data_IF_443504934314
#
_entry.id   IF_443504934314
#
_cell.length_a   1.000
_cell.length_b   1.000
_cell.length_c   1.000
_cell.angle_alpha   90.00
_cell.angle_beta   90.00
_cell.angle_gamma   90.00
#
_symmetry.space_group_name_H-M   'P 1'
#
loop_
_entity.id
_entity.type
_entity.pdbx_description
1 polymer ?
#
# COMPACT_ATOMS: atom_id res chain seq x y z
N UNK A 1 13.77 -57.97 0.94
CA UNK A 1 13.90 -57.08 1.69
C UNK A 1 14.28 -56.17 1.16
N UNK A 2 13.29 -54.89 0.77
CA UNK A 2 13.88 -53.60 0.62
C UNK A 2 13.87 -52.58 2.00
N UNK A 3 15.06 -52.47 2.45
CA UNK A 3 15.21 -50.92 3.28
C UNK A 3 14.17 -49.79 3.07
N UNK A 4 13.55 -48.78 3.72
CA UNK A 4 13.02 -48.03 3.56
C UNK A 4 13.54 -46.37 3.96
N UNK A 5 14.03 -45.48 3.15
CA UNK A 5 14.25 -44.45 3.29
C UNK A 5 12.74 -43.01 3.78
N UNK A 6 12.26 -42.48 4.39
CA UNK A 6 11.86 -41.93 4.86
C UNK A 6 12.62 -40.33 4.62
N UNK A 7 11.95 -39.87 3.64
CA UNK A 7 12.55 -38.25 3.09
C UNK A 7 11.50 -37.31 4.07
N UNK A 8 11.80 -36.29 4.75
CA UNK A 8 11.51 -35.31 5.62
C UNK A 8 10.63 -34.52 3.88
N UNK A 9 9.47 -34.22 4.04
CA UNK A 9 8.73 -33.70 3.20
C UNK A 9 8.63 -31.95 3.96
N UNK A 10 9.37 -31.41 3.32
CA UNK A 10 9.42 -29.43 3.91
C UNK A 10 7.84 -29.19 2.89
N UNK A 11 7.38 -28.62 4.04
CA UNK A 11 5.55 -28.34 3.62
C UNK A 11 5.87 -26.95 3.08
N UNK A 12 5.47 -26.96 2.27
CA UNK A 12 5.58 -25.52 1.37
C UNK A 12 4.36 -24.88 2.41
N UNK A 13 4.50 -23.39 2.82
CA UNK A 13 3.67 -22.59 3.66
C UNK A 13 2.76 -21.97 2.25
N UNK A 14 1.34 -22.80 2.27
CA UNK A 14 0.93 -22.11 1.51
C UNK A 14 0.17 -20.79 2.06
N UNK A 15 0.11 -19.67 1.73
CA UNK A 15 -0.67 -18.54 1.97
C UNK A 15 -2.21 -18.45 1.84
N UNK A 16 -2.52 -18.50 2.66
CA UNK A 16 -4.02 -18.64 2.09
C UNK A 16 -4.61 -17.21 1.88
N UNK A 17 -4.60 -16.76 0.44
CA UNK A 17 -5.06 -15.44 0.26
C UNK A 17 -6.34 -14.92 0.69
N UNK A 18 -6.26 -14.31 1.77
CA UNK A 18 -7.25 -13.39 2.10
C UNK A 18 -8.67 -12.89 1.37
N UNK A 19 -9.30 -14.45 1.16
CA UNK A 19 -11.02 -13.87 0.03
C UNK A 19 -11.82 -13.22 1.12
N UNK A 20 -11.33 -12.06 0.60
CA UNK A 20 -12.80 -10.66 1.21
C UNK A 20 -13.98 -11.29 1.19
N UNK A 21 -14.77 -11.76 1.97
CA UNK A 21 -16.29 -11.68 2.50
C UNK A 21 -16.99 -10.85 1.67
N UNK A 22 -17.50 -10.96 0.61
CA UNK A 22 -18.96 -10.12 0.65
C UNK A 22 -20.02 -11.07 1.29
N UNK A 23 -20.78 -10.40 1.68
CA UNK A 23 -21.81 -10.54 2.60
C UNK A 23 -23.07 -11.46 1.89
N UNK A 24 -23.15 -12.66 1.92
CA UNK A 24 -24.39 -13.17 1.62
C UNK A 24 -25.66 -13.20 2.32
N UNK A 25 -26.65 -12.33 1.67
CA UNK A 25 -27.95 -12.43 2.58
C UNK A 25 -28.24 -14.17 2.29
N UNK A 26 -28.89 -14.69 3.24
CA UNK A 26 -29.58 -15.94 3.09
C UNK A 26 -30.81 -16.03 3.53
N UNK A 27 -31.38 -16.15 2.44
CA UNK A 27 -32.99 -16.58 2.24
C UNK A 27 -33.41 -17.75 2.50
N UNK A 28 -33.24 -18.33 3.70
CA UNK A 28 -33.89 -19.80 3.52
C UNK A 28 -35.73 -20.17 2.89
N UNK A 29 -35.71 -21.09 2.41
CA UNK A 29 -36.77 -22.06 1.94
C UNK A 29 -36.46 -23.45 1.91
N UNK A 30 -36.87 -24.26 3.03
CA UNK A 30 -37.10 -25.78 3.05
C UNK A 30 -37.55 -26.64 2.03
N UNK A 31 -37.14 -27.79 1.58
CA UNK A 31 -37.57 -28.84 1.38
C UNK A 31 -38.56 -29.19 0.15
N UNK A 32 -38.44 -29.63 -1.25
CA UNK A 32 -39.03 -31.10 -1.54
C UNK A 32 -38.13 -32.18 -2.74
N UNK A 33 -38.51 -33.09 -2.68
CA UNK A 33 -38.42 -34.17 -3.19
C UNK A 33 -38.30 -34.96 -4.97
N UNK A 34 -37.59 -34.99 -5.79
CA UNK A 34 -37.92 -35.93 -6.85
C UNK A 34 -38.84 -35.94 -7.66
N UNK A 35 -38.17 -35.78 -9.05
CA UNK A 35 -37.89 -37.07 -10.28
C UNK A 35 -37.62 -36.52 -11.56
N UNK A 36 -36.87 -37.17 -11.94
CA UNK A 36 -36.73 -37.92 -13.42
C UNK A 36 -37.30 -38.00 -14.81
N UNK A 37 -37.31 -37.19 -15.61
CA UNK A 37 -37.87 -38.03 -17.03
C UNK A 37 -38.29 -37.29 -17.81
N UNK A 38 -37.07 -37.95 -18.93
CA UNK A 38 -36.50 -37.27 -20.47
C UNK A 38 -38.07 -37.20 -21.49
N UNK A 39 -37.62 -36.17 -22.26
CA UNK A 39 -38.32 -36.40 -24.13
C UNK A 39 -37.23 -35.57 -24.62
N UNK A 40 -36.92 -35.98 -25.85
CA UNK A 40 -35.97 -35.47 -26.45
C UNK A 40 -36.38 -34.39 -28.35
N UNK A 41 -35.78 -34.12 -28.80
CA UNK A 41 -36.30 -33.24 -29.59
C UNK A 41 -36.22 -34.10 -31.24
N UNK A 42 -36.52 -33.06 -32.37
CA UNK A 42 -36.39 -32.32 -33.17
C UNK A 42 -36.48 -30.87 -33.70
N UNK A 43 -36.00 -29.83 -35.01
CA UNK A 43 -35.12 -30.06 -36.02
C UNK A 43 -34.76 -28.97 -36.67
N UNK A 44 -33.62 -28.97 -37.33
CA UNK A 44 -33.37 -27.72 -37.77
C UNK A 44 -33.66 -27.34 -39.38
N UNK A 45 -33.45 -26.39 -40.10
CA UNK A 45 -33.33 -25.60 -41.30
C UNK A 45 -34.57 -24.89 -41.87
N UNK A 46 -34.29 -23.87 -42.88
CA UNK A 46 -33.62 -22.30 -43.32
C UNK A 46 -34.75 -21.61 -44.17
N UNK A 47 -34.04 -20.14 -44.35
CA UNK A 47 -34.63 -19.14 -44.83
C UNK A 47 -34.73 -19.20 -46.08
N UNK A 48 -35.13 -18.21 -47.24
CA UNK A 48 -35.11 -17.19 -47.01
C UNK A 48 -36.41 -16.67 -47.75
N UNK A 49 -36.48 -14.74 -47.96
CA UNK A 49 -37.36 -13.96 -49.07
C UNK A 49 -38.15 -12.92 -48.71
N UNK A 50 -37.41 -11.75 -49.22
CA UNK A 50 -37.35 -10.46 -49.61
C UNK A 50 -39.00 -9.62 -49.10
N UNK A 51 -38.89 -8.32 -49.32
CA UNK A 51 -39.73 -7.28 -49.91
C UNK A 51 -40.26 -6.03 -49.03
N UNK A 52 -40.17 -4.82 -49.55
CA UNK A 52 -40.69 -3.60 -48.62
C UNK A 52 -41.98 -3.13 -49.27
N UNK A 53 -42.33 -1.74 -48.30
CA UNK A 53 -43.15 -1.04 -48.77
C UNK A 53 -43.35 0.10 -47.38
N UNK A 54 -43.21 1.18 -47.55
CA UNK A 54 -44.61 1.95 -46.94
C UNK A 54 -44.34 3.30 -46.02
N UNK A 55 -43.80 4.48 -46.06
CA UNK A 55 -43.81 5.70 -45.71
C UNK A 55 -45.17 6.21 -45.17
N UNK A 56 -44.79 7.03 -44.12
CA UNK A 56 -45.86 8.31 -43.54
C UNK A 56 -44.34 9.27 -43.17
N UNK A 57 -44.83 10.58 -44.11
CA UNK A 57 -44.04 11.81 -43.09
C UNK A 57 -44.71 12.47 -42.71
N UNK A 58 -44.20 13.42 -41.59
CA UNK A 58 -44.62 14.65 -41.27
C UNK A 58 -43.79 15.96 -41.11
N UNK A 59 -44.01 17.18 -42.14
CA UNK A 59 -42.74 18.16 -42.24
C UNK A 59 -42.96 19.38 -40.85
N UNK A 60 -41.66 19.87 -40.90
CA UNK A 60 -41.16 21.48 -40.16
C UNK A 60 -41.89 22.27 -40.59
N UNK A 61 -42.65 23.60 -40.68
CA UNK A 61 -42.76 24.44 -41.04
C UNK A 61 -42.67 25.67 -39.76
N UNK A 62 -41.90 26.85 -39.81
CA UNK A 62 -41.66 27.73 -38.95
C UNK A 62 -43.12 28.77 -39.36
N UNK A 63 -43.39 29.45 -38.56
CA UNK A 63 -43.30 30.77 -38.26
C UNK A 63 -43.49 31.56 -37.03
N UNK A 64 -43.09 32.90 -37.88
CA UNK A 64 -42.75 34.14 -36.76
C UNK A 64 -44.06 34.96 -36.82
N UNK A 65 -43.56 35.40 -35.32
CA UNK A 65 -44.43 36.60 -34.74
C UNK A 65 -45.49 36.92 -33.61
N UNK A 66 -44.26 37.49 -32.50
CA UNK A 66 -45.23 38.75 -31.87
C UNK A 66 -44.41 38.93 -30.73
N UNK A 67 -43.95 40.40 -30.34
CA UNK A 67 -43.28 41.21 -29.93
C UNK A 67 -44.38 41.71 -28.82
N UNK A 68 -43.83 41.71 -27.50
CA UNK A 68 -44.37 42.88 -26.51
C UNK A 68 -45.16 42.37 -25.46
N UNK A 69 -44.76 41.71 -24.32
CA UNK A 69 -45.35 42.59 -23.16
C UNK A 69 -44.52 42.28 -21.52
N UNK A 70 -43.76 42.91 -20.85
CA UNK A 70 -43.77 42.91 -19.75
C UNK A 70 -42.05 42.94 -19.66
N UNK A 71 -41.47 44.21 -19.27
CA UNK A 71 -40.44 44.16 -18.74
C UNK A 71 -40.42 44.19 -17.38
N UNK A 72 -39.75 43.80 -16.24
CA UNK A 72 -39.97 43.22 -15.29
C UNK A 72 -38.94 42.66 -14.60
N UNK A 73 -37.85 43.61 -13.45
CA UNK A 73 -36.12 43.42 -13.28
C UNK A 73 -36.35 42.45 -12.11
N UNK A 74 -35.30 41.31 -12.40
CA UNK A 74 -34.51 40.54 -11.20
C UNK A 74 -32.97 41.37 -10.79
N UNK A 75 -33.11 42.58 -10.22
CA UNK A 75 -31.29 42.37 -9.53
C UNK A 75 -31.47 41.64 -8.57
N UNK A 76 -30.73 40.30 -8.85
CA UNK A 76 -30.12 39.56 -7.84
C UNK A 76 -28.41 39.19 -7.95
N UNK A 77 -27.46 40.27 -7.67
CA UNK A 77 -26.08 40.67 -7.54
C UNK A 77 -26.06 38.86 -6.90
N UNK A 78 -26.03 37.79 -7.27
CA UNK A 78 -25.33 36.84 -6.08
C UNK A 78 -24.11 36.61 -6.56
N UNK A 79 -22.89 37.32 -5.47
CA UNK A 79 -21.92 37.41 -5.85
C UNK A 79 -21.22 35.66 -5.38
N UNK A 80 -20.53 35.12 -6.46
CA UNK A 80 -19.96 34.31 -6.63
C UNK A 80 -18.70 33.96 -5.39
N UNK A 81 -19.48 33.03 -4.22
CA UNK A 81 -18.74 33.00 -3.24
C UNK A 81 -17.16 33.01 -3.41
N UNK A 82 -16.49 33.57 -3.14
CA UNK A 82 -15.11 33.72 -3.07
C UNK A 82 -14.49 32.16 -2.69
N UNK A 83 -13.39 31.27 -3.54
CA UNK A 83 -13.03 30.26 -3.10
C UNK A 83 -12.06 30.53 -1.56
N UNK A 84 -12.27 29.60 -0.55
CA UNK A 84 -11.61 29.90 0.14
C UNK A 84 -9.74 30.23 0.13
N UNK A 85 -8.98 30.76 0.56
CA UNK A 85 -7.83 30.81 0.21
C UNK A 85 -7.24 29.03 0.52
N UNK A 86 -7.00 28.87 -0.51
CA UNK A 86 -6.54 27.31 -0.62
C UNK A 86 -5.28 27.15 0.88
N UNK A 87 -5.36 26.41 1.36
CA UNK A 87 -4.92 26.38 2.62
C UNK A 87 -3.50 26.59 1.96
N UNK A 88 -2.79 27.49 2.81
CA UNK A 88 -1.47 27.89 2.45
C UNK A 88 -0.13 25.98 2.41
N UNK A 89 0.27 26.14 1.03
CA UNK A 89 1.31 24.77 1.05
C UNK A 89 2.15 24.73 1.98
N UNK A 90 2.13 23.57 2.80
CA UNK A 90 3.52 23.23 3.25
C UNK A 90 4.61 23.17 2.63
N UNK A 91 5.74 23.98 2.61
CA UNK A 91 6.51 24.31 1.84
C UNK A 91 7.77 22.65 2.02
N UNK A 92 8.00 21.96 0.60
CA UNK A 92 8.98 20.91 1.05
C UNK A 92 10.01 21.24 1.62
N UNK A 93 10.52 20.23 2.59
CA UNK A 93 11.94 20.48 3.24
C UNK A 93 12.89 20.61 1.88
N UNK A 94 14.10 21.42 2.03
CA UNK A 94 14.90 21.81 1.26
C UNK A 94 16.31 20.66 1.62
N UNK A 95 17.06 19.99 0.50
CA UNK A 95 17.69 19.06 0.48
C UNK A 95 18.96 19.34 1.68
N UNK A 96 19.13 20.11 2.25
CA UNK A 96 19.42 20.69 3.60
C UNK A 96 18.98 20.26 4.98
N UNK A 97 17.90 20.13 5.18
CA UNK A 97 17.06 19.47 5.90
C UNK A 97 17.25 17.96 6.80
N UNK A 98 17.86 17.27 5.42
CA UNK A 98 17.99 15.86 5.64
C UNK A 98 20.00 15.89 5.62
N UNK A 99 20.03 14.46 6.86
CA UNK A 99 21.35 14.19 7.04
C UNK A 99 22.13 14.15 5.91
N UNK A 100 23.18 14.33 5.58
CA UNK A 100 23.90 14.48 4.78
C UNK A 100 24.71 13.79 3.98
N UNK A 101 24.03 12.07 4.77
CA UNK A 101 24.45 11.28 3.54
C UNK A 101 23.29 11.05 3.11
N UNK A 102 22.23 10.98 3.26
CA UNK A 102 21.09 11.23 2.49
C UNK A 102 21.03 11.43 1.17
N UNK A 103 20.77 10.61 0.23
CA UNK A 103 20.49 10.97 -1.27
C UNK A 103 19.12 11.20 -1.71
N UNK A 104 19.11 12.20 -2.87
CA UNK A 104 18.17 12.33 -3.86
C UNK A 104 17.76 10.65 -4.27
N UNK A 105 16.32 10.83 -4.46
CA UNK A 105 16.14 9.64 -5.44
C UNK A 105 16.07 10.13 -7.14
N UNK A 106 16.66 9.12 -7.77
CA UNK A 106 17.00 9.43 -9.29
C UNK A 106 15.43 10.00 -9.63
N UNK A 107 15.83 10.90 -10.50
CA UNK A 107 14.81 10.84 -11.38
C UNK A 107 15.08 10.75 -12.94
N UNK A 108 13.93 10.34 -13.65
CA UNK A 108 14.27 10.35 -15.40
C UNK A 108 12.78 10.68 -15.53
N UNK A 109 13.07 11.08 -17.10
CA UNK A 109 12.27 11.42 -18.12
C UNK A 109 10.89 10.53 -18.38
N UNK A 110 9.38 10.51 -18.61
CA UNK A 110 9.21 9.24 -19.27
C UNK A 110 9.71 9.87 -20.78
N UNK A 111 9.66 9.26 -21.85
CA UNK A 111 10.15 9.29 -23.13
C UNK A 111 8.98 8.06 -23.85
N UNK A 112 9.32 6.60 -23.74
CA UNK A 112 8.46 5.49 -24.59
C UNK A 112 8.31 4.69 -23.35
N UNK A 113 7.59 3.34 -23.45
CA UNK A 113 7.34 2.42 -22.57
C UNK A 113 9.02 1.85 -22.77
N UNK A 114 8.95 1.31 -24.27
CA UNK A 114 10.14 0.64 -24.44
C UNK A 114 11.33 0.94 -23.29
N UNK A 115 11.89 2.55 -23.35
CA UNK A 115 12.54 2.86 -22.75
C UNK A 115 12.93 2.94 -21.62
N UNK A 116 11.81 2.92 -21.13
CA UNK A 116 11.45 2.70 -19.15
C UNK A 116 11.70 1.12 -19.40
N UNK A 117 11.00 0.15 -20.09
CA UNK A 117 11.46 -0.96 -19.67
C UNK A 117 13.04 -1.49 -19.58
N UNK A 118 13.50 -0.99 -20.35
CA UNK A 118 14.94 -1.29 -20.51
C UNK A 118 15.42 -0.35 -19.08
N UNK A 119 15.21 0.59 -18.83
CA UNK A 119 15.99 1.15 -17.22
C UNK A 119 15.21 0.19 -16.14
N UNK A 120 13.36 -0.44 -16.35
CA UNK A 120 13.16 -0.66 -15.01
C UNK A 120 13.79 -1.93 -14.91
N UNK A 121 14.29 -3.14 -15.90
CA UNK A 121 15.13 -3.86 -15.57
C UNK A 121 16.28 -4.32 -14.40
N UNK A 122 17.19 -3.52 -15.06
CA UNK A 122 18.53 -4.16 -13.74
C UNK A 122 18.21 -2.49 -12.71
N UNK A 123 16.99 -1.69 -12.61
CA UNK A 123 17.11 -1.33 -11.70
C UNK A 123 15.85 -2.06 -10.18
N UNK A 124 15.21 -2.62 -11.04
CA UNK A 124 14.43 -3.47 -9.96
C UNK A 124 14.91 -4.69 -9.72
N UNK A 125 16.43 -5.41 -10.56
CA UNK A 125 17.48 -6.44 -10.02
C UNK A 125 18.32 -5.86 -8.88
N UNK A 126 18.47 -4.70 -9.42
CA UNK A 126 19.28 -3.95 -7.99
C UNK A 126 18.25 -3.42 -6.55
N UNK A 127 17.19 -3.65 -6.36
CA UNK A 127 16.25 -3.53 -5.86
C UNK A 127 16.34 -1.82 -5.52
N UNK A 128 16.37 -1.12 -6.13
CA UNK A 128 16.64 0.42 -5.83
C UNK A 128 15.21 1.21 -6.69
N UNK A 129 15.03 2.45 -5.52
CA UNK A 129 13.96 3.41 -6.01
C UNK A 129 14.39 4.33 -7.34
N UNK A 130 13.19 4.55 -8.13
CA UNK A 130 13.67 5.11 -9.51
C UNK A 130 12.36 5.99 -9.32
N UNK A 131 12.26 7.41 -9.86
CA UNK A 131 10.88 8.42 -10.04
C UNK A 131 11.33 8.15 -11.54
N UNK A 132 10.09 8.01 -12.41
CA UNK A 132 9.39 8.51 -13.22
C UNK A 132 8.83 9.68 -14.02
N UNK A 133 9.09 10.61 -14.63
CA UNK A 133 8.78 11.98 -14.57
C UNK A 133 7.92 12.01 -15.62
N UNK A 134 6.40 12.33 -15.77
CA UNK A 134 5.03 12.35 -16.89
C UNK A 134 4.69 11.18 -17.62
N UNK A 135 5.08 9.82 -16.76
CA UNK A 135 4.31 9.03 -17.15
C UNK A 135 2.83 8.83 -17.29
N UNK A 136 2.12 9.90 -17.21
CA UNK A 136 0.61 9.55 -17.48
C UNK A 136 -0.12 8.45 -17.62
N UNK A 137 -0.41 7.84 -16.59
CA UNK A 137 -0.41 6.37 -16.62
C UNK A 137 -2.06 6.93 -16.12
N UNK A 138 -1.96 7.77 -15.06
CA UNK A 138 -3.40 8.71 -15.37
C UNK A 138 -3.34 9.83 -15.60
N UNK A 139 -4.37 10.44 -16.50
CA UNK A 139 -4.61 11.78 -16.57
C UNK A 139 -4.81 12.88 -15.37
N UNK A 140 -3.23 13.33 -14.74
CA UNK A 140 -3.54 14.23 -13.89
C UNK A 140 -4.12 15.60 -13.73
N UNK A 141 -3.82 15.64 -14.79
CA UNK A 141 -4.60 17.25 -15.31
C UNK A 141 -6.09 17.32 -14.86
N UNK A 142 -6.84 16.00 -15.07
CA UNK A 142 -8.26 16.01 -15.12
C UNK A 142 -8.41 15.65 -13.67
N UNK A 143 -7.81 15.39 -12.80
CA UNK A 143 -7.98 15.09 -10.89
C UNK A 143 -7.25 16.05 -10.54
N UNK A 144 -6.59 17.57 -11.10
CA UNK A 144 -6.72 18.39 -10.20
C UNK A 144 -7.93 19.15 -10.50
N UNK A 145 -8.66 19.40 -11.53
CA UNK A 145 -10.22 19.70 -10.89
C UNK A 145 -10.68 18.69 -9.58
N UNK A 146 -10.93 19.67 -8.68
CA UNK A 146 -11.28 19.10 -7.17
C UNK A 146 -12.95 18.76 -7.78
N UNK A 147 -13.80 19.35 -8.48
CA UNK A 147 -14.62 19.00 -8.93
C UNK A 147 -14.91 18.06 -9.58
N UNK A 148 -14.22 17.77 -10.40
CA UNK A 148 -14.34 16.14 -11.24
C UNK A 148 -13.86 14.90 -9.92
N UNK A 149 -12.92 15.47 -8.79
CA UNK A 149 -12.96 14.40 -7.88
C UNK A 149 -13.90 14.15 -7.13
N UNK A 150 -15.04 15.56 -6.90
CA UNK A 150 -15.98 15.49 -6.05
C UNK A 150 -17.05 14.57 -6.58
N UNK A 151 -17.33 14.71 -8.14
CA UNK A 151 -18.20 14.32 -8.88
C UNK A 151 -17.99 12.81 -8.98
N UNK A 152 -16.83 12.11 -9.02
CA UNK A 152 -16.33 11.38 -9.02
C UNK A 152 -16.64 9.76 -7.95
N UNK A 153 -16.60 10.87 -6.89
CA UNK A 153 -16.48 10.24 -4.96
C UNK A 153 -18.16 10.47 -4.64
N UNK A 154 -18.70 11.64 -4.90
CA UNK A 154 -20.05 11.98 -4.71
C UNK A 154 -20.21 11.70 -3.22
N UNK A 155 -21.22 10.97 -2.64
CA UNK A 155 -21.89 10.58 -1.58
C UNK A 155 -21.60 9.12 -1.38
N UNK A 156 -20.62 8.41 -1.84
CA UNK A 156 -19.82 7.16 -1.80
C UNK A 156 -19.16 6.73 -0.10
N UNK A 157 -20.05 5.65 0.24
CA UNK A 157 -19.35 5.18 1.52
C UNK A 157 -17.20 4.99 1.56
N UNK A 158 -16.75 5.40 2.12
CA UNK A 158 -15.23 5.07 2.43
C UNK A 158 -14.91 5.14 3.13
N UNK A 159 -13.48 4.63 3.82
CA UNK A 159 -13.11 3.99 4.78
C UNK A 159 -12.45 5.45 5.19
N UNK A 160 -12.21 5.80 6.14
CA UNK A 160 -11.73 7.37 6.52
C UNK A 160 -10.81 7.03 7.95
N UNK A 161 -9.77 7.03 8.27
CA UNK A 161 -9.18 7.15 9.03
C UNK A 161 -8.76 8.57 9.93
N UNK A 162 -9.41 9.17 10.86
CA UNK A 162 -9.10 10.40 11.77
C UNK A 162 -8.30 9.97 12.73
N UNK A 163 -7.45 11.26 12.60
CA UNK A 163 -5.98 10.59 13.79
C UNK A 163 -5.97 12.33 14.55
N UNK A 164 -5.45 11.97 15.90
CA UNK A 164 -5.34 13.42 16.09
C UNK A 164 -4.61 14.24 16.27
N UNK A 165 -3.70 13.85 15.45
CA UNK A 165 -2.22 14.95 14.88
C UNK A 165 -2.00 14.17 13.61
N UNK A 166 -0.64 14.11 12.79
CA UNK A 166 -0.41 14.33 11.47
C UNK A 166 -0.01 12.72 11.06
N UNK A 167 -0.05 11.99 12.08
CA UNK A 167 0.36 10.37 12.02
C UNK A 167 -0.75 9.34 11.42
N UNK A 168 -0.79 9.10 10.99
CA UNK A 168 -1.62 7.72 10.37
C UNK A 168 -0.95 6.06 10.43
N UNK A 169 -0.51 5.94 11.36
CA UNK A 169 -0.25 4.50 11.89
C UNK A 169 -0.89 3.81 11.37
N UNK A 170 -0.52 2.73 10.79
CA UNK A 170 -1.68 1.70 10.29
C UNK A 170 -1.45 0.51 11.58
N UNK A 171 -2.93 -0.50 11.77
CA UNK A 171 -2.64 -1.31 12.43
C UNK A 171 -3.68 -2.50 12.19
N UNK A 172 -3.43 -3.85 12.45
CA UNK A 172 -4.46 -5.24 12.52
C UNK A 172 -4.22 -5.64 13.69
N UNK A 173 -5.14 -5.56 14.19
CA UNK A 173 -5.97 -6.03 15.40
C UNK A 173 -5.91 -7.57 15.66
N UNK A 174 -6.00 -8.21 14.32
CA UNK A 174 -6.38 -9.82 14.29
C UNK A 174 -4.58 -10.05 13.97
N UNK A 175 -3.71 -9.19 14.27
CA UNK A 175 -1.73 -9.44 14.69
C UNK A 175 -1.59 -9.68 15.58
N UNK A 176 -2.47 -9.17 16.83
CA UNK A 176 -2.26 -9.09 17.97
C UNK A 176 -1.94 -10.25 18.43
N UNK A 177 -1.27 -11.04 18.48
CA UNK A 177 -0.76 -12.97 19.28
C UNK A 177 -0.08 -12.71 19.85
N UNK A 178 0.84 -11.75 20.17
CA UNK A 178 1.58 -11.60 21.80
C UNK A 178 0.96 -10.75 22.67
N UNK A 179 -0.66 -10.43 22.44
CA UNK A 179 -1.77 -9.69 23.71
C UNK A 179 -1.24 -8.46 23.72
N UNK A 180 -0.92 -7.75 23.34
CA UNK A 180 0.02 -6.17 23.47
C UNK A 180 -1.38 -5.35 23.98
N UNK A 181 -1.43 -4.63 25.11
CA UNK A 181 -2.22 -4.03 25.29
C UNK A 181 -2.01 -2.39 24.12
N UNK A 182 -2.76 -2.29 23.88
CA UNK A 182 -2.66 -1.68 22.72
C UNK A 182 -3.21 -0.28 22.23
N UNK A 183 -3.13 1.14 22.62
CA UNK A 183 -4.30 2.48 22.34
C UNK A 183 -4.21 1.99 20.16
N UNK A 184 -5.16 2.04 19.93
CA UNK A 184 -5.23 2.36 18.50
C UNK A 184 -4.89 4.46 18.44
N UNK A 185 -3.91 4.20 17.34
CA UNK A 185 -3.44 5.45 16.89
C UNK A 185 -4.56 6.33 16.26
N UNK A 186 -5.28 5.89 15.52
CA UNK A 186 -6.61 6.60 14.47
C UNK A 186 -7.90 5.63 14.53
N UNK A 187 -8.83 6.54 14.24
CA UNK A 187 -10.26 5.99 13.91
C UNK A 187 -10.82 5.94 13.33
N UNK A 188 -10.54 4.67 12.86
CA UNK A 188 -11.57 4.17 11.42
C UNK A 188 -13.25 4.64 11.31
N UNK A 189 -13.67 5.43 10.73
CA UNK A 189 -15.15 5.93 10.24
C UNK A 189 -15.48 5.49 8.87
N UNK A 190 -16.89 5.06 8.85
CA UNK A 190 -17.06 4.47 7.56
C UNK A 190 -18.46 6.25 7.19
N UNK A 191 -17.54 7.10 6.43
CA UNK A 191 -18.13 8.22 5.87
C UNK A 191 -18.39 8.30 4.73
N UNK A 192 -19.42 9.45 3.91
CA UNK A 192 -18.97 9.19 2.57
C UNK A 192 -18.04 10.43 1.66
N UNK A 193 -17.49 10.63 1.01
CA UNK A 193 -16.61 10.95 0.56
C UNK A 193 -17.42 12.38 0.35
N UNK A 194 -18.09 13.06 0.35
CA UNK A 194 -18.64 14.22 0.60
C UNK A 194 -18.29 15.19 1.83
N UNK A 195 -18.57 13.75 2.87
CA UNK A 195 -18.50 14.38 4.31
C UNK A 195 -17.03 14.03 4.83
N UNK A 196 -16.09 13.62 4.17
CA UNK A 196 -14.96 13.49 4.44
C UNK A 196 -14.15 14.72 4.12
N UNK A 197 -14.53 15.02 2.98
CA UNK A 197 -13.94 16.49 2.53
C UNK A 197 -14.76 17.80 3.50
N UNK A 198 -15.73 17.91 3.72
CA UNK A 198 -16.29 18.76 4.42
C UNK A 198 -15.60 18.71 6.14
N UNK A 199 -15.70 17.78 6.69
CA UNK A 199 -14.77 17.57 7.57
C UNK A 199 -13.20 17.80 7.63
N UNK A 200 -12.89 17.51 6.29
CA UNK A 200 -11.10 17.60 6.37
C UNK A 200 -11.13 19.43 6.35
N UNK A 201 -11.83 20.15 5.40
CA UNK A 201 -11.91 21.67 4.76
C UNK A 201 -11.94 22.32 6.22
N UNK A 202 -12.82 21.91 6.99
CA UNK A 202 -13.25 22.28 8.70
C UNK A 202 -12.33 22.13 9.58
N UNK A 203 -11.64 21.21 9.63
CA UNK A 203 -10.37 20.95 10.27
C UNK A 203 -9.43 21.76 10.18
N UNK A 204 -8.77 22.11 8.74
CA UNK A 204 -8.15 23.25 8.10
C UNK A 204 -8.20 24.52 8.61
N UNK A 205 -10.02 24.95 8.53
CA UNK A 205 -10.26 25.88 8.86
C UNK A 205 -9.77 26.48 10.07
N UNK A 206 -10.25 25.82 11.49
CA UNK A 206 -10.21 26.04 12.90
C UNK A 206 -8.99 25.87 13.43
N UNK A 207 -7.62 25.60 12.08
CA UNK A 207 -6.61 24.79 12.73
C UNK A 207 -6.19 23.93 13.68
N UNK A 208 -7.11 23.47 13.76
CA UNK A 208 -7.23 21.86 14.82
C UNK A 208 -5.68 20.80 14.53
N UNK A 209 -5.01 20.52 15.62
CA UNK A 209 -3.91 19.31 14.94
C UNK A 209 -5.05 17.89 14.41
N UNK A 210 -5.76 17.57 14.36
CA UNK A 210 -6.44 16.57 13.67
C UNK A 210 -6.27 16.64 12.53
N UNK A 211 -5.94 15.44 11.95
CA UNK A 211 -6.17 15.04 10.10
C UNK A 211 -6.94 14.10 9.79
N UNK A 212 -7.37 14.09 8.32
CA UNK A 212 -7.81 13.07 8.00
C UNK A 212 -7.61 12.39 7.04
N UNK A 213 -7.57 11.10 6.85
CA UNK A 213 -6.85 10.26 5.33
C UNK A 213 -7.47 9.28 4.94
N UNK A 214 -7.77 8.93 3.62
CA UNK A 214 -8.97 8.32 3.06
C UNK A 214 -7.85 6.97 2.07
N UNK A 215 -8.49 5.74 2.43
CA UNK A 215 -6.98 4.77 1.86
C UNK A 215 -8.39 3.62 1.56
N UNK A 216 -8.73 3.35 0.19
CA UNK A 216 -9.46 2.74 -0.30
C UNK A 216 -8.88 1.51 -1.43
N UNK A 217 -9.53 0.84 -1.35
CA UNK A 217 -9.17 -0.79 -2.30
C UNK A 217 -10.08 -0.28 -3.82
N UNK A 218 -9.59 -0.17 -5.08
CA UNK A 218 -10.50 0.20 -5.77
C UNK A 218 -11.13 -0.58 -6.51
N UNK A 219 -10.45 -2.04 -6.47
CA UNK A 219 -11.52 -3.11 -7.30
C UNK A 219 -12.93 -3.06 -6.46
N UNK A 220 -13.48 -2.72 -5.36
CA UNK A 220 -14.78 -2.27 -5.05
C UNK A 220 -15.54 -1.74 -5.69
N UNK A 221 -15.00 -0.44 -6.63
CA UNK A 221 -15.77 0.78 -7.07
C UNK A 221 -16.01 0.57 -8.78
N UNK A 222 -17.12 -0.24 -8.87
CA UNK A 222 -17.71 -0.11 -10.11
C UNK A 222 -17.89 0.90 -11.65
N UNK A 223 -18.04 2.17 -10.70
CA UNK A 223 -18.21 2.89 -10.71
C UNK A 223 -16.80 4.14 -11.39
N UNK A 224 -15.90 3.76 -10.93
CA UNK A 224 -14.72 3.74 -11.22
C UNK A 224 -14.35 3.35 -12.70
N UNK A 225 -15.00 2.32 -13.12
CA UNK A 225 -14.79 1.76 -14.34
C UNK A 225 -14.35 2.20 -15.93
N UNK A 226 -14.98 3.92 -15.48
CA UNK A 226 -15.06 4.61 -17.00
C UNK A 226 -13.22 5.69 -16.66
N UNK A 227 -13.42 5.31 -15.32
CA UNK A 227 -11.71 5.74 -15.39
C UNK A 227 -10.46 4.67 -15.28
N UNK A 228 -10.78 3.48 -14.80
CA UNK A 228 -9.90 2.40 -15.11
C UNK A 228 -9.68 1.81 -16.57
N UNK A 229 -11.14 2.73 -17.31
CA UNK A 229 -10.70 2.26 -18.70
C UNK A 229 -9.93 3.28 -19.50
N UNK A 230 -10.09 4.80 -19.00
CA UNK A 230 -8.96 5.43 -19.66
C UNK A 230 -7.53 5.32 -19.22
N UNK A 231 -7.42 4.11 -18.21
CA UNK A 231 -5.97 4.71 -17.80
C UNK A 231 -4.97 3.88 -18.93
N UNK A 232 -3.69 4.66 -18.13
CA UNK A 232 -2.65 3.48 -19.47
C UNK A 232 -1.99 2.34 -18.76
N UNK A 233 -3.13 1.32 -18.37
CA UNK A 233 -2.27 0.40 -18.31
C UNK A 233 -1.32 -0.61 -18.65
N UNK A 234 -0.88 -0.35 -20.11
CA UNK A 234 0.30 -1.01 -20.67
C UNK A 234 1.33 -0.72 -20.35
N UNK A 235 1.88 0.37 -19.22
CA UNK A 235 3.14 0.72 -18.80
C UNK A 235 3.02 -0.01 -17.22
N UNK A 236 2.14 0.34 -16.65
CA UNK A 236 2.38 -0.90 -15.32
C UNK A 236 2.41 -2.45 -15.78
N UNK A 237 1.34 -3.07 -16.63
CA UNK A 237 1.63 -3.85 -16.79
C UNK A 237 2.82 -4.91 -17.35
N UNK A 238 3.15 -4.11 -18.22
CA UNK A 238 4.60 -4.37 -19.13
C UNK A 238 5.77 -4.35 -17.79
N UNK A 239 5.81 -3.32 -16.91
CA UNK A 239 6.41 -3.04 -16.22
C UNK A 239 6.78 -4.02 -15.21
N UNK A 240 5.44 -4.56 -14.82
CA UNK A 240 5.62 -6.09 -13.84
C UNK A 240 6.44 -7.24 -15.00
N UNK A 241 6.14 -7.60 -15.98
CA UNK A 241 6.44 -8.32 -17.12
C UNK A 241 7.53 -8.57 -17.22
N UNK A 242 8.45 -7.38 -17.66
CA UNK A 242 9.94 -7.28 -18.05
C UNK A 242 10.63 -7.04 -16.84
N UNK A 243 9.80 -6.95 -15.45
CA UNK A 243 10.96 -7.59 -14.31
C UNK A 243 10.71 -8.54 -13.53
N UNK A 244 9.86 -9.48 -14.11
CA UNK A 244 9.77 -10.67 -13.77
C UNK A 244 8.63 -10.81 -12.46
N UNK A 245 8.29 -9.41 -12.07
CA UNK A 245 6.74 -9.92 -11.34
C UNK A 245 5.55 -10.10 -11.33
N UNK A 246 4.73 -10.66 -10.85
CA UNK A 246 3.10 -10.85 -11.27
C UNK A 246 2.52 -9.69 -11.39
N UNK A 247 1.77 -9.85 -11.94
CA UNK A 247 0.42 -8.66 -12.55
C UNK A 247 0.19 -8.00 -11.44
N UNK A 248 0.43 -6.78 -11.99
CA UNK A 248 -0.73 -5.87 -10.47
C UNK A 248 -2.16 -6.29 -10.76
N UNK A 249 -2.52 -6.70 -9.13
CA UNK A 249 -3.52 -7.17 -8.65
C UNK A 249 -4.22 -6.73 -7.38
N UNK A 250 -3.50 -5.56 -7.10
CA UNK A 250 -4.72 -4.42 -6.25
C UNK A 250 -3.49 -3.30 -6.61
N UNK A 251 -4.87 -2.23 -6.33
CA UNK A 251 -5.05 -0.68 -6.50
C UNK A 251 -5.21 0.23 -5.37
N UNK A 252 -4.63 1.07 -4.42
CA UNK A 252 -4.88 1.61 -3.34
C UNK A 252 -5.07 3.27 -3.99
N UNK A 253 -5.83 3.69 -3.62
CA UNK A 253 -6.31 4.77 -3.70
C UNK A 253 -6.03 6.00 -2.33
N UNK A 254 -5.29 6.71 -2.48
CA UNK A 254 -4.79 7.48 -1.05
C UNK A 254 -5.28 8.98 -1.27
N UNK A 255 -6.22 9.08 -0.62
CA UNK A 255 -6.36 10.82 -0.65
C UNK A 255 -6.19 11.48 1.17
N UNK A 256 -5.11 12.15 1.30
CA UNK A 256 -5.18 12.81 2.63
C UNK A 256 -4.97 14.75 2.85
N UNK A 257 -5.37 14.95 3.42
CA UNK A 257 -5.08 16.27 3.92
C UNK A 257 -3.90 16.88 4.40
N UNK A 258 -3.26 17.79 4.01
CA UNK A 258 -2.18 18.62 4.43
C UNK A 258 -1.57 18.64 5.72
N UNK A 259 -0.76 18.23 5.45
CA UNK A 259 0.64 17.59 7.02
C UNK A 259 0.09 16.37 7.25
N UNK A 260 -1.09 15.25 6.60
CA UNK A 260 -0.74 14.02 6.92
C UNK A 260 0.24 13.01 6.57
N UNK A 261 0.34 12.27 7.38
CA UNK A 261 2.03 11.24 7.72
C UNK A 261 1.39 10.16 7.53
N UNK A 262 2.39 9.58 7.13
CA UNK A 262 2.36 7.56 6.75
C UNK A 262 3.61 7.08 7.48
N UNK A 263 3.73 7.37 8.63
CA UNK A 263 4.75 6.73 9.17
C UNK A 263 5.74 5.65 8.95
N UNK A 264 6.78 5.29 9.07
CA UNK A 264 7.74 4.91 7.97
C UNK A 264 7.60 3.14 8.70
N UNK A 265 7.57 2.87 7.11
CA UNK A 265 6.64 1.30 7.39
C UNK A 265 7.15 0.36 6.09
N UNK A 266 7.52 -0.63 5.81
CA UNK A 266 7.68 -1.46 4.77
C UNK A 266 6.46 -2.32 3.86
N UNK A 267 6.67 -2.67 2.70
CA UNK A 267 5.38 -3.80 2.60
C UNK A 267 6.04 -4.56 1.94
N UNK A 268 5.65 -5.79 1.09
CA UNK A 268 5.83 -7.45 1.18
C UNK A 268 5.49 -7.57 -0.19
N UNK A 269 5.35 -6.54 -1.16
CA UNK A 269 5.35 -6.46 -2.25
C UNK A 269 5.85 -5.30 -3.74
N UNK A 270 5.90 -5.55 -4.83
CA UNK A 270 6.62 -4.42 -5.54
C UNK A 270 5.38 -3.32 -5.58
N UNK A 271 5.85 -2.25 -5.79
CA UNK A 271 4.87 -1.10 -6.31
C UNK A 271 5.12 -0.19 -7.07
N UNK A 272 4.53 0.37 -7.85
CA UNK A 272 4.30 1.71 -8.50
C UNK A 272 3.55 2.32 -8.15
N UNK A 273 4.15 3.74 -7.30
CA UNK A 273 3.27 4.55 -6.59
C UNK A 273 2.95 5.70 -7.71
N UNK A 274 1.75 6.15 -8.14
CA UNK A 274 1.98 7.14 -8.75
C UNK A 274 1.21 8.02 -7.88
N UNK A 275 1.65 9.87 -8.33
CA UNK A 275 1.27 10.60 -7.84
C UNK A 275 0.39 11.21 -8.93
N UNK A 276 -0.90 11.94 -8.12
CA UNK A 276 -2.12 12.02 -8.93
C UNK A 276 -2.32 13.25 -8.74
N UNK A 277 -2.50 13.59 -7.74
CA UNK A 277 -2.77 15.32 -7.39
C UNK A 277 -1.74 16.25 -6.08
N UNK A 278 -1.32 16.66 -6.16
CA UNK A 278 -0.88 17.47 -5.30
C UNK A 278 0.42 17.10 -4.78
N UNK A 279 1.38 17.70 -3.97
CA UNK A 279 2.47 17.13 -3.90
C UNK A 279 2.94 16.51 -2.54
N UNK A 280 3.72 15.23 -2.62
CA UNK A 280 3.78 14.41 -1.34
C UNK A 280 5.48 14.31 -1.08
N UNK A 281 5.79 14.83 -0.31
CA UNK A 281 7.40 14.26 0.27
C UNK A 281 7.08 13.01 0.49
N UNK A 282 8.29 12.48 0.41
CA UNK A 282 9.04 10.85 0.63
C UNK A 282 10.28 10.55 0.82
N UNK A 283 10.78 9.77 2.12
CA UNK A 283 12.03 9.17 2.49
C UNK A 283 11.97 7.85 2.45
N UNK A 284 12.74 7.22 2.11
CA UNK A 284 12.47 5.74 1.41
C UNK A 284 13.88 4.99 1.93
N UNK A 285 14.36 3.96 2.96
CA UNK A 285 15.59 3.44 3.33
C UNK A 285 15.27 2.09 2.59
N UNK A 286 16.50 1.55 2.30
CA UNK A 286 16.69 -0.09 1.67
C UNK A 286 16.48 -0.81 2.74
N UNK A 287 15.74 -2.00 2.17
CA UNK A 287 15.32 -3.31 3.20
C UNK A 287 16.25 -3.35 4.29
N UNK A 288 17.62 -3.41 3.81
CA UNK A 288 18.80 -4.27 4.10
C UNK A 288 19.33 -2.97 5.62
N UNK A 289 18.38 -2.02 5.73
CA UNK A 289 18.62 -1.29 7.10
C UNK A 289 17.56 -1.51 8.13
N UNK A 290 17.16 -2.98 7.67
CA UNK A 290 15.92 -3.35 8.72
C UNK A 290 15.95 -3.11 10.39
N UNK A 291 17.25 -3.17 10.86
CA UNK A 291 17.48 -3.32 12.27
C UNK A 291 18.29 -1.71 12.52
N UNK A 292 17.92 -0.81 11.46
CA UNK A 292 18.31 0.30 12.11
C UNK A 292 17.25 1.22 12.05
N UNK A 293 15.95 0.52 11.66
CA UNK A 293 14.86 0.96 11.17
C UNK A 293 13.63 0.59 12.92
N UNK A 294 14.27 -0.14 13.75
CA UNK A 294 13.44 -0.58 14.92
C UNK A 294 11.74 -1.36 14.55
N UNK A 295 11.48 -2.34 13.82
CA UNK A 295 10.51 -2.69 13.42
C UNK A 295 9.91 -3.17 14.67
N UNK A 296 8.53 -2.83 15.03
CA UNK A 296 7.53 -3.52 15.75
C UNK A 296 8.17 -5.44 15.60
N UNK A 297 7.42 -5.98 16.76
CA UNK A 297 7.35 -7.42 16.85
C UNK A 297 6.53 -7.74 15.91
N UNK A 298 6.78 -8.59 15.29
CA UNK A 298 6.10 -9.72 14.11
C UNK A 298 4.26 -9.99 15.01
N UNK A 299 4.32 -9.99 15.82
CA UNK A 299 3.32 -10.60 17.10
C UNK A 299 2.36 -9.53 17.27
N UNK A 300 3.20 -7.81 17.02
CA UNK A 300 2.77 -7.05 17.52
C UNK A 300 1.33 -6.28 16.08
N UNK A 301 0.35 -5.56 16.60
CA UNK A 301 -0.29 -5.18 15.60
C UNK A 301 -0.10 -4.18 14.71
N UNK A 302 1.37 -3.28 15.09
CA UNK A 302 1.92 -2.65 14.17
C UNK A 302 3.10 -3.44 13.37
N UNK A 303 3.01 -4.81 13.59
CA UNK A 303 3.98 -5.34 12.13
C UNK A 303 4.58 -4.63 10.86
N UNK A 304 5.31 -4.93 10.64
CA UNK A 304 6.28 -4.18 9.57
C UNK A 304 6.30 -2.29 9.25
N UNK A 305 6.16 -1.81 10.25
CA UNK A 305 5.99 -0.51 11.24
C UNK A 305 7.08 -0.12 11.65
N UNK A 306 7.53 0.84 11.47
CA UNK A 306 9.27 1.25 12.14
C UNK A 306 8.71 1.97 13.69
N UNK A 307 9.17 1.82 14.72
CA UNK A 307 9.32 2.20 15.90
C UNK A 307 10.12 4.15 16.09
N UNK A 308 10.48 4.16 15.13
CA UNK A 308 11.18 5.73 14.67
C UNK A 308 10.08 6.28 14.35
N UNK A 309 8.90 5.74 13.63
CA UNK A 309 7.57 6.30 13.00
C UNK A 309 7.87 7.44 11.98
N UNK A 310 8.57 8.81 12.56
CA UNK A 310 9.08 9.85 11.68
C UNK A 310 10.64 10.12 11.64
N UNK A 311 11.39 10.14 10.14
CA UNK A 311 12.64 10.32 9.87
C UNK A 311 12.42 11.98 10.47
N UNK A 312 11.74 12.52 10.97
CA UNK A 312 12.06 14.44 11.10
C UNK A 312 12.13 14.33 12.33
N UNK A 313 11.57 13.54 13.45
CA UNK A 313 11.26 13.15 14.62
C UNK A 313 11.97 12.38 15.31
N UNK A 314 13.33 11.42 14.68
CA UNK A 314 13.44 9.95 15.83
C UNK A 314 14.04 10.62 16.85
N UNK A 315 13.87 9.99 17.61
CA UNK A 315 14.39 9.72 18.94
C UNK A 315 15.70 8.88 18.73
N UNK A 316 16.59 9.69 18.94
CA UNK A 316 17.57 9.06 18.88
C UNK A 316 18.75 7.97 19.96
N UNK A 317 17.98 9.14 20.87
CA UNK A 317 18.49 8.13 22.58
C UNK A 317 17.98 6.68 22.52
N UNK A 318 16.56 6.49 21.99
CA UNK A 318 15.84 5.37 22.24
C UNK A 318 16.48 4.29 20.93
N UNK A 319 16.89 5.24 19.69
CA UNK A 319 16.28 4.22 18.06
C UNK A 319 18.70 5.01 17.55
N UNK A 320 19.33 4.59 18.30
CA UNK A 320 20.67 4.85 18.26
C UNK A 320 20.86 5.01 16.55
N UNK A 321 21.22 3.17 16.39
CA UNK A 321 21.46 2.82 14.75
C UNK A 321 20.07 3.59 14.08
N UNK A 322 19.31 4.05 14.10
CA UNK A 322 18.72 4.90 13.15
C UNK A 322 19.71 6.69 12.33
N UNK A 323 20.69 6.75 12.91
CA UNK A 323 21.53 7.91 12.78
C UNK A 323 22.44 7.07 11.62
N UNK A 324 22.54 5.82 10.91
CA UNK A 324 23.55 5.32 10.12
C UNK A 324 22.30 4.77 9.12
N UNK A 325 21.19 4.98 9.30
CA UNK A 325 20.53 4.50 8.02
C UNK A 325 20.37 5.15 6.90
N UNK A 326 20.18 4.51 5.71
CA UNK A 326 20.70 4.80 4.40
C UNK A 326 19.24 5.92 3.92
N UNK A 327 18.81 6.80 3.72
CA UNK A 327 17.79 7.48 3.60
C UNK A 327 18.39 8.40 2.15
N UNK A 328 16.75 8.17 1.27
CA UNK A 328 16.98 8.31 0.13
C UNK A 328 15.61 9.37 -0.20
N UNK A 329 15.50 10.53 -0.54
CA UNK A 329 14.50 11.40 -0.60
C UNK A 329 13.94 11.78 -1.61
N UNK A 330 12.73 12.11 -1.70
CA UNK A 330 12.05 13.16 -2.58
C UNK A 330 10.78 13.90 -2.70
N UNK A 331 10.27 14.58 -3.74
CA UNK A 331 9.20 15.56 -3.36
C UNK A 331 8.27 14.85 -4.57
N UNK A 332 7.11 14.04 -4.35
CA UNK A 332 6.96 13.90 -5.51
C UNK A 332 5.52 15.11 -5.99
N UNK A 333 5.45 14.92 -7.41
CA UNK A 333 4.53 15.80 -7.94
C UNK A 333 3.44 14.74 -8.83
N UNK A 334 2.36 15.83 -9.15
CA UNK A 334 1.21 15.06 -10.40
C UNK A 334 1.95 14.46 -11.72
N UNK A 335 1.92 13.51 -11.75
CA UNK A 335 2.24 12.96 -12.89
C UNK A 335 3.69 11.86 -12.56
N UNK A 336 4.09 12.10 -11.38
CA UNK A 336 5.67 11.35 -10.85
C UNK A 336 4.89 9.91 -10.77
N UNK A 337 5.69 8.76 -11.33
CA UNK A 337 5.52 7.46 -11.09
C UNK A 337 7.32 6.80 -10.09
N UNK A 338 6.72 6.74 -8.62
CA UNK A 338 8.02 6.09 -8.26
C UNK A 338 7.68 4.69 -7.98
N UNK A 339 9.31 3.76 -8.28
CA UNK A 339 8.94 2.89 -8.12
C UNK A 339 9.57 2.48 -6.61
N UNK A 340 8.60 1.73 -5.65
CA UNK A 340 9.31 1.42 -4.88
C UNK A 340 9.18 -0.06 -4.72
N UNK A 341 10.57 -0.67 -4.50
CA UNK A 341 11.14 -1.88 -4.21
C UNK A 341 10.15 -2.75 -3.28
N UNK A 342 9.80 -3.68 -3.16
CA UNK A 342 10.22 -5.26 -2.22
C UNK A 342 10.66 -4.44 -0.90
N UNK A 343 10.24 -4.40 0.52
CA UNK A 343 10.94 -4.14 1.48
C UNK A 343 11.40 -3.28 1.59
N UNK A 344 11.24 -2.00 0.12
CA UNK A 344 11.81 -0.76 0.92
C UNK A 344 11.16 0.13 1.59
N UNK A 345 11.50 0.17 3.18
CA UNK A 345 10.90 1.49 4.18
C UNK A 345 10.49 2.75 3.48
N UNK A 346 9.75 3.33 4.03
CA UNK A 346 9.27 4.22 3.45
C UNK A 346 8.17 5.24 4.00
N UNK A 347 8.42 6.62 4.31
CA UNK A 347 7.73 7.41 5.08
C UNK A 347 7.38 8.30 4.16
N UNK A 348 5.89 8.82 4.16
CA UNK A 348 5.38 9.64 3.52
C UNK A 348 4.75 11.00 3.92
N UNK A 349 4.47 12.70 3.52
CA UNK A 349 4.12 13.25 4.23
C UNK A 349 3.42 13.86 3.15
N UNK A 350 2.24 14.68 2.88
CA UNK A 350 1.44 15.42 2.13
C UNK A 350 1.71 17.14 2.43
N UNK A 351 2.04 17.28 1.21
CA UNK A 351 2.54 18.73 1.64
C UNK A 351 1.19 20.08 0.99
N UNK A 352 0.24 19.10 -0.06
CA UNK A 352 -1.20 19.84 -0.24
C UNK A 352 -2.15 19.57 0.53
N UNK A 353 -3.35 20.51 0.29
CA UNK A 353 -4.48 19.83 0.58
C UNK A 353 -5.35 18.63 -0.30
N UNK A 354 -5.73 17.89 0.14
CA UNK A 354 -6.22 16.69 -0.83
C UNK A 354 -4.83 16.48 -1.89
N UNK A 355 -4.08 15.52 -1.32
CA UNK A 355 -2.71 15.49 -2.01
C UNK A 355 -3.23 13.62 -2.60
N UNK A 356 -3.77 13.10 -3.52
CA UNK A 356 -4.43 12.12 -3.99
C UNK A 356 -3.09 11.09 -4.75
N UNK A 357 -2.40 9.76 -4.46
CA UNK A 357 -1.92 8.66 -5.18
C UNK A 357 -2.61 7.95 -5.25
N UNK A 358 -2.18 7.02 -6.56
CA UNK A 358 -2.60 5.36 -6.38
C UNK A 358 -1.28 4.50 -6.24
N UNK A 359 -1.18 3.08 -5.84
CA UNK A 359 -0.79 2.36 -5.81
C UNK A 359 -1.26 1.23 -6.77
N UNK A 360 0.20 1.16 -7.25
CA UNK A 360 -0.35 -0.49 -8.50
C UNK A 360 0.67 -1.11 -7.59
N UNK A 361 -0.04 -2.67 -6.83
CA UNK A 361 0.74 -3.64 -6.47
C UNK A 361 0.96 -4.79 -7.19
N UNK A 362 2.23 -5.48 -7.07
CA UNK A 362 2.64 -6.90 -8.05
C UNK A 362 2.96 -7.45 -6.78
N UNK A 363 2.82 -8.98 -6.66
CA UNK A 363 3.29 -9.84 -6.16
C UNK A 363 4.74 -10.26 -6.64
N UNK A 364 5.48 -10.72 -5.91
CA UNK A 364 6.35 -11.18 -6.14
C UNK A 364 6.48 -12.69 -6.55
N UNK A 365 6.62 -13.11 -7.39
CA UNK A 365 6.19 -14.78 -7.89
C UNK A 365 7.22 -15.27 -6.83
N UNK A 366 6.75 -16.64 -6.78
CA UNK A 366 8.04 -17.96 -6.17
C UNK A 366 8.77 -17.56 -6.90
N UNK A 367 10.49 -17.44 -5.96
CA UNK A 367 11.63 -18.09 -6.71
C UNK A 367 11.84 -19.18 -7.16
N UNK A 368 12.51 -19.14 -8.87
CA UNK A 368 12.86 -20.50 -9.84
C UNK A 368 13.96 -20.69 -8.66
N UNK A 369 13.58 -22.21 -8.27
CA UNK A 369 14.47 -23.42 -7.00
C UNK A 369 14.91 -23.96 -8.65
N UNK A 370 14.43 -24.42 -9.84
CA UNK A 370 14.84 -25.71 -10.51
C UNK A 370 16.43 -25.67 -10.69
N UNK A 371 17.46 -23.81 -10.78
CA UNK A 371 18.69 -24.31 -10.22
C UNK A 371 19.29 -24.67 -8.56
N UNK A 372 18.46 -25.06 -8.05
CA UNK A 372 18.57 -25.26 -6.40
C UNK A 372 18.73 -24.09 -5.85
N UNK A 373 18.62 -24.86 -4.38
CA UNK A 373 18.86 -23.60 -3.26
C UNK A 373 20.33 -22.74 -3.22
N UNK A 374 20.36 -21.17 -3.83
CA UNK A 374 21.77 -20.51 -3.46
C UNK A 374 22.56 -20.96 -2.42
N UNK A 375 23.59 -21.39 -2.84
CA UNK A 375 24.95 -21.22 -1.78
C UNK A 375 25.02 -20.59 -0.62
N UNK A 376 24.47 -19.19 -0.74
CA UNK A 376 24.78 -18.19 -0.54
C UNK A 376 23.26 -17.15 -0.58
N UNK A 377 23.10 -16.46 0.68
CA UNK A 377 21.78 -15.49 0.57
C UNK A 377 22.70 -13.90 0.60
N UNK A 378 21.70 -13.43 -0.16
CA UNK A 378 21.83 -12.22 -0.51
C UNK A 378 21.40 -11.33 0.94
N UNK A 379 21.96 -9.86 1.11
CA UNK A 379 21.65 -9.50 2.36
C UNK A 379 19.97 -8.83 2.47
N UNK A 380 20.09 -8.75 1.06
CA UNK A 380 17.68 -9.03 1.22
C UNK A 380 17.28 -10.26 1.28
N UNK A 381 17.38 -11.48 0.89
CA UNK A 381 17.12 -12.55 1.55
C UNK A 381 17.33 -12.74 3.00
N UNK A 382 18.58 -12.21 3.53
CA UNK A 382 18.96 -12.43 4.99
C UNK A 382 17.71 -11.33 5.91
N UNK A 383 17.36 -10.34 5.08
CA UNK A 383 16.59 -9.52 5.83
C UNK A 383 15.18 -10.30 6.31
N UNK A 384 14.67 -10.87 5.28
CA UNK A 384 13.45 -11.90 5.09
C UNK A 384 13.79 -12.73 5.81
N UNK A 385 14.70 -13.52 6.29
CA UNK A 385 15.00 -14.75 6.85
C UNK A 385 15.13 -14.13 8.45
N UNK A 386 15.50 -12.90 8.92
CA UNK A 386 15.38 -12.40 10.21
C UNK A 386 14.07 -12.26 10.75
N UNK A 387 12.82 -11.62 9.74
CA UNK A 387 11.52 -11.71 10.13
C UNK A 387 10.82 -13.49 10.22
N UNK A 388 11.22 -13.95 8.95
CA UNK A 388 10.97 -15.49 10.04
C UNK A 388 11.04 -16.57 11.12
N UNK A 389 12.15 -15.82 11.28
CA UNK A 389 13.18 -16.43 12.76
C UNK A 389 11.83 -15.95 13.79
N UNK A 390 12.04 -14.97 13.85
CA UNK A 390 11.17 -14.24 14.76
C UNK A 390 9.87 -14.64 15.06
N UNK A 391 9.20 -14.91 13.95
CA UNK A 391 8.14 -15.41 13.65
C UNK A 391 7.75 -17.28 14.25
N UNK A 392 9.05 -18.00 13.59
CA UNK A 392 9.28 -19.22 13.89
C UNK A 392 9.48 -19.37 15.82
N UNK A 393 10.30 -18.04 16.17
CA UNK A 393 10.51 -18.50 17.68
C UNK A 393 8.95 -18.19 18.36
N UNK A 394 8.10 -17.16 18.04
CA UNK A 394 6.94 -16.52 18.89
C UNK A 394 6.06 -17.78 18.24
N UNK A 395 6.25 -18.77 17.07
CA UNK A 395 5.34 -19.96 17.17
C UNK A 395 5.61 -20.93 17.83
N UNK A 396 6.88 -21.06 18.34
CA UNK A 396 7.43 -22.21 19.00
C UNK A 396 7.18 -22.00 20.57
N UNK A 397 7.62 -20.90 21.36
CA UNK A 397 7.40 -20.50 22.10
C UNK A 397 6.75 -19.97 22.75
N UNK A 398 5.43 -19.63 22.23
CA UNK A 398 4.13 -18.35 22.26
C UNK A 398 4.29 -16.59 22.20
N UNK A 399 3.53 -16.79 20.93
CA UNK A 399 3.49 -15.49 20.75
C UNK A 399 3.60 -14.03 21.96
N UNK A 400 2.68 -14.95 22.96
CA UNK A 400 2.89 -13.74 24.18
C UNK A 400 4.14 -13.50 24.91
N UNK A 401 5.61 -15.17 24.80
CA UNK A 401 6.44 -14.71 25.46
C UNK A 401 7.47 -14.22 24.68
N UNK A 402 7.25 -13.88 23.48
CA UNK A 402 7.95 -13.52 22.68
C UNK A 402 9.27 -12.64 23.19
N UNK A 403 8.53 -11.51 23.59
CA UNK A 403 9.61 -10.26 24.75
C UNK A 403 10.52 -11.11 25.68
N UNK A 404 10.04 -11.64 26.17
CA UNK A 404 10.74 -12.50 27.32
C UNK A 404 11.69 -13.51 26.94
N UNK A 405 11.10 -14.40 25.57
CA UNK A 405 12.38 -15.17 24.68
C UNK A 405 13.56 -14.73 23.96
N UNK A 406 13.29 -13.58 23.42
CA UNK A 406 13.99 -12.58 22.88
C UNK A 406 15.19 -12.10 23.78
N UNK A 407 14.88 -11.45 24.78
CA UNK A 407 15.51 -10.68 26.21
C UNK A 407 16.19 -11.93 26.34
N UNK A 408 15.96 -13.05 26.78
CA UNK A 408 16.39 -14.71 27.36
C UNK A 408 17.70 -14.54 26.37
N UNK A 409 17.28 -14.86 25.00
CA UNK A 409 18.30 -15.44 23.98
C UNK A 409 19.34 -14.19 23.93
N UNK A 410 18.90 -13.22 23.72
CA UNK A 410 20.28 -11.76 23.89
C UNK A 410 21.10 -12.09 25.13
N UNK A 411 20.53 -12.12 26.60
CA UNK A 411 21.26 -12.47 27.80
C UNK A 411 22.32 -13.80 27.36
N UNK A 412 22.06 -14.97 26.55
CA UNK A 412 22.51 -16.04 26.90
C UNK A 412 23.66 -16.04 26.04
N UNK A 413 23.65 -15.09 24.64
CA UNK A 413 24.17 -14.99 23.91
C UNK A 413 25.16 -14.05 24.42
N UNK A 414 25.11 -12.83 25.50
CA UNK A 414 25.93 -12.18 25.50
C UNK A 414 26.79 -12.80 26.29
N UNK A 415 26.54 -13.69 27.38
CA UNK A 415 27.02 -14.15 28.45
C UNK A 415 27.48 -15.64 27.86
N UNK A 416 27.68 -16.29 26.72
CA UNK A 416 28.31 -16.81 26.60
C UNK A 416 28.03 -18.16 26.53
N UNK A 417 26.84 -18.01 27.27
CA UNK A 417 25.89 -19.52 27.82
C UNK A 417 25.15 -20.28 26.92
N UNK A 418 25.82 -21.41 26.78
CA UNK A 418 24.86 -22.90 26.70
C UNK A 418 23.60 -23.29 26.86
N UNK A 419 22.24 -23.19 26.20
CA UNK A 419 20.78 -23.05 26.55
C UNK A 419 20.16 -23.80 24.87
N UNK A 420 19.04 -24.60 25.71
CA UNK A 420 18.41 -25.38 24.54
C UNK A 420 17.61 -24.47 23.57
N UNK A 421 17.12 -23.50 23.74
CA UNK A 421 16.46 -22.75 23.30
C UNK A 421 17.24 -21.91 21.98
N UNK A 422 18.26 -21.37 22.61
CA UNK A 422 19.53 -20.79 21.39
C UNK A 422 20.20 -21.91 20.76
N UNK A 423 20.36 -22.81 21.20
CA UNK A 423 20.88 -24.16 20.13
C UNK A 423 19.82 -24.72 19.33
N UNK A 424 18.64 -24.22 19.52
CA UNK A 424 17.41 -24.75 18.29
C UNK A 424 17.37 -23.43 17.91
N UNK A 425 17.56 -22.21 17.68
CA UNK A 425 18.01 -21.20 17.26
C UNK A 425 18.42 -21.38 16.00
N UNK A 426 20.13 -21.26 16.73
CA UNK A 426 21.07 -21.76 15.77
C UNK A 426 20.95 -23.02 14.74
N UNK A 427 20.23 -23.75 15.25
CA UNK A 427 19.75 -24.93 14.20
C UNK A 427 19.03 -24.36 13.08
N UNK A 428 17.74 -23.74 13.38
CA UNK A 428 16.72 -22.76 12.74
C UNK A 428 18.14 -21.64 11.44
N UNK A 429 19.09 -21.12 12.05
CA UNK A 429 19.60 -20.29 11.10
C UNK A 429 20.88 -21.20 10.32
N UNK A 430 21.15 -22.53 10.82
CA UNK A 430 22.33 -23.18 10.06
C UNK A 430 21.38 -23.77 8.68
N UNK A 431 19.74 -24.29 9.08
CA UNK A 431 19.03 -24.79 7.62
C UNK A 431 18.92 -23.76 7.16
N UNK A 432 19.17 -22.18 7.29
CA UNK A 432 18.88 -21.01 5.64
C UNK A 432 20.16 -20.55 5.49
N UNK A 433 21.51 -21.55 6.14
CA UNK A 433 22.89 -21.74 5.74
C UNK A 433 23.28 -20.16 6.26
N UNK A 434 23.10 -19.68 7.32
CA UNK A 434 24.02 -18.45 8.35
C UNK A 434 25.17 -19.32 8.99
N UNK A 435 26.42 -18.93 8.47
CA UNK A 435 27.63 -19.67 9.19
C UNK A 435 27.42 -19.55 10.51
N UNK A 436 27.94 -20.30 11.72
CA UNK A 436 27.94 -20.53 12.64
C UNK A 436 28.82 -19.32 13.92
N UNK A 437 30.06 -18.68 12.72
CA UNK A 437 30.33 -17.05 13.21
C UNK A 437 29.70 -16.29 13.33
N UNK A 438 28.63 -16.08 12.39
CA UNK A 438 27.65 -14.96 12.25
C UNK A 438 26.34 -14.93 12.72
N UNK A 439 25.80 -16.06 13.46
CA UNK A 439 24.73 -16.54 14.28
C UNK A 439 24.15 -15.70 15.01
N UNK A 440 25.43 -15.59 16.49
CA UNK A 440 25.15 -14.93 17.30
C UNK A 440 24.93 -13.13 17.34
N UNK A 441 25.59 -12.72 16.03
CA UNK A 441 25.41 -11.24 15.79
C UNK A 441 24.10 -10.99 14.97
N UNK A 442 23.70 -12.04 14.09
CA UNK A 442 22.21 -12.21 13.51
C UNK A 442 21.29 -12.03 14.48
N UNK A 443 21.18 -12.60 15.75
CA UNK A 443 20.16 -12.90 16.41
C UNK A 443 20.42 -11.80 17.12
N UNK A 444 21.35 -10.89 17.65
CA UNK A 444 21.19 -9.66 18.15
C UNK A 444 20.60 -8.46 17.50
N UNK A 445 21.28 -8.46 15.91
CA UNK A 445 20.79 -7.79 15.36
C UNK A 445 19.14 -7.66 15.56
N UNK A 446 18.17 -8.64 15.58
CA UNK A 446 16.69 -8.64 15.66
C UNK A 446 16.17 -8.47 16.84
N UNK A 447 17.40 -8.87 17.87
CA UNK A 447 16.56 -8.48 19.00
C UNK A 447 17.14 -6.43 19.62
N UNK A 448 18.15 -6.33 19.66
CA UNK A 448 18.80 -5.36 20.14
C UNK A 448 17.75 -3.38 19.90
N UNK A 449 17.16 -2.88 20.87
CA UNK A 449 16.50 -1.84 20.87
C UNK A 449 15.03 -2.12 20.19
N UNK A 450 14.55 -3.62 20.17
CA UNK A 450 13.19 -3.69 19.87
C UNK A 450 12.70 -4.58 21.11
N UNK A 451 13.12 -4.83 21.89
CA UNK A 451 12.10 -5.82 22.60
C UNK A 451 13.00 -4.99 24.40
N UNK A 452 12.24 -5.45 25.32
CA UNK A 452 12.10 -5.17 26.68
C UNK A 452 11.68 -3.59 26.94
N UNK A 453 10.72 -3.17 26.20
CA UNK A 453 10.41 -1.72 26.19
C UNK A 453 8.78 -1.36 26.28
N UNK A 454 8.19 -0.54 26.55
CA UNK A 454 6.72 -0.11 26.09
C UNK A 454 6.28 0.19 24.83
N UNK A 455 5.95 -1.13 23.53
CA UNK A 455 5.53 -0.31 22.70
C UNK A 455 5.01 0.46 22.42
N UNK A 456 3.59 1.04 23.27
CA UNK A 456 2.33 1.66 22.75
C UNK A 456 3.21 3.24 23.63
N UNK A 457 4.48 3.63 23.76
CA UNK A 457 5.46 4.56 23.54
C UNK A 457 5.53 5.19 22.57
N UNK A 458 5.23 4.09 20.98
CA UNK A 458 5.90 4.45 19.98
C UNK A 458 4.51 4.40 19.03
N UNK A 459 3.46 3.94 19.43
CA UNK A 459 2.40 3.95 19.29
C UNK A 459 1.89 5.39 18.40
#
# INVERSE_FOLDING_TARGET
>A
MRTQRDGLRLYALEEETAKHNSSNYTIEARDEQTRIDTVQPPGVCETPGHMALGVAKANCQANSDITQMLIGGYSASAAVPTPAPAAARVPALPSSAWPGHYKPIRRVKFTSVDEVLELMKPQSAAGAPLIIEGSSIIQAEKWEDVSHVKRLWKDRQVLVKKSPNSKFRYFDLKKNSGKFTFKQPVRELQDTFATFLEQANRILSEGSPERMYLQETLSGHSEMAEEFASWKWELPIRISHACGWGLPDSNELFIGMQGAETPLHFDERENLFFQVRGLKEIVVFPFVDYSKLYPFPTTHPCDRQSMVGSPLEADLDAFPKFRHASGHYATLQAGDLLYLPYGWWHWLRNLDNMAISVSFWSTTPATDLSGGVPSEFSDHMLTRVKRNLESLVAQKFGPESLDETMLKLQSIVRNKQDDPVLNYVRELMAAVKIPAPKQDDFLLEIIEGRFGIDWNTYV
#
